data_IF_172178110322
#
_entry.id   IF_172178110322
#
_cell.length_a   1.000
_cell.length_b   1.000
_cell.length_c   1.000
_cell.angle_alpha   90.00
_cell.angle_beta   90.00
_cell.angle_gamma   90.00
#
_symmetry.space_group_name_H-M   'P 1'
#
loop_
_entity.id
_entity.type
_entity.pdbx_description
1 polymer ?
#
# COMPACT_ATOMS: atom_id res chain seq x y z
N UNK A 1 5.41 -51.79 -50.92
CA UNK A 1 5.80 -52.34 -50.09
C UNK A 1 7.02 -52.69 -49.11
N UNK A 2 7.48 -52.33 -48.15
CA UNK A 2 8.21 -52.74 -47.27
C UNK A 2 8.63 -51.61 -45.58
N UNK A 3 7.59 -52.14 -44.89
CA UNK A 3 7.86 -51.89 -43.52
C UNK A 3 8.90 -51.30 -43.10
N UNK A 4 9.08 -50.47 -42.51
CA UNK A 4 9.76 -50.70 -40.92
C UNK A 4 9.65 -48.97 -40.16
N UNK A 5 8.74 -49.45 -39.15
CA UNK A 5 8.55 -48.82 -37.70
C UNK A 5 10.35 -48.68 -37.00
N UNK A 6 10.53 -47.62 -36.68
CA UNK A 6 11.52 -47.28 -35.60
C UNK A 6 12.32 -46.33 -35.99
N UNK A 7 11.66 -45.13 -35.38
CA UNK A 7 12.80 -44.52 -34.07
C UNK A 7 12.01 -43.21 -32.89
N UNK A 8 11.04 -44.15 -32.85
CA UNK A 8 10.18 -43.26 -31.76
C UNK A 8 11.17 -43.18 -30.52
N UNK A 9 12.20 -42.68 -30.31
CA UNK A 9 13.13 -42.68 -28.95
C UNK A 9 13.93 -41.29 -28.84
N UNK A 10 13.53 -40.59 -29.23
CA UNK A 10 14.70 -40.00 -29.04
C UNK A 10 14.08 -38.17 -28.58
N UNK A 11 12.84 -37.84 -28.28
CA UNK A 11 12.98 -36.34 -27.40
C UNK A 11 12.21 -36.44 -25.80
N UNK A 12 11.65 -37.34 -25.30
CA UNK A 12 11.01 -37.75 -24.08
C UNK A 12 12.05 -37.19 -22.59
N UNK A 13 12.70 -36.20 -23.07
CA UNK A 13 14.01 -35.74 -21.42
C UNK A 13 13.65 -34.40 -21.89
N UNK A 14 12.61 -33.40 -21.51
CA UNK A 14 12.52 -32.53 -20.82
C UNK A 14 11.42 -32.37 -19.66
N UNK A 15 11.23 -32.82 -18.46
CA UNK A 15 10.65 -31.71 -17.25
C UNK A 15 11.47 -31.74 -16.31
N UNK A 16 13.05 -31.14 -16.85
CA UNK A 16 13.75 -30.39 -15.30
C UNK A 16 13.73 -28.78 -15.91
N UNK A 17 12.56 -28.07 -15.56
CA UNK A 17 12.02 -26.97 -15.03
C UNK A 17 11.35 -27.23 -13.81
N UNK A 18 11.27 -27.69 -13.03
CA UNK A 18 11.21 -28.09 -11.66
C UNK A 18 12.02 -26.55 -10.64
N UNK A 19 10.79 -25.92 -11.10
CA UNK A 19 11.38 -23.99 -10.76
C UNK A 19 11.00 -24.41 -9.44
N UNK A 20 12.00 -24.07 -8.61
CA UNK A 20 12.21 -23.74 -7.22
C UNK A 20 10.96 -22.96 -6.42
N UNK A 21 10.15 -23.65 -6.36
CA UNK A 21 9.09 -22.53 -5.45
C UNK A 21 9.94 -22.37 -4.25
N UNK A 22 10.61 -21.77 -4.02
CA UNK A 22 10.74 -21.29 -2.55
C UNK A 22 9.37 -20.99 -1.66
N UNK A 23 9.60 -22.08 -0.50
CA UNK A 23 7.95 -21.78 0.17
C UNK A 23 8.02 -19.89 0.57
N UNK A 24 7.13 -19.37 -0.30
CA UNK A 24 6.62 -17.74 0.11
C UNK A 24 6.09 -18.28 1.68
N UNK A 25 6.42 -17.37 2.79
CA UNK A 25 5.85 -17.50 3.81
C UNK A 25 4.22 -16.78 3.80
N UNK A 26 3.57 -17.07 4.65
CA UNK A 26 2.25 -16.09 4.93
C UNK A 26 1.87 -14.81 5.00
N UNK A 27 3.00 -14.26 5.65
CA UNK A 27 3.19 -12.97 5.87
C UNK A 27 3.12 -12.22 4.15
N UNK A 28 4.56 -12.95 3.26
CA UNK A 28 4.41 -12.42 2.23
C UNK A 28 3.28 -12.79 0.89
N UNK A 29 2.48 -13.97 1.26
CA UNK A 29 1.18 -14.35 0.94
C UNK A 29 0.12 -13.41 0.53
N UNK A 30 0.16 -12.59 1.93
CA UNK A 30 -0.43 -11.72 2.45
C UNK A 30 -0.45 -10.29 1.99
N UNK A 31 0.55 -10.17 1.88
CA UNK A 31 1.40 -8.63 1.31
C UNK A 31 1.06 -8.73 -0.41
N UNK A 32 1.34 -9.87 -0.89
CA UNK A 32 1.20 -10.02 -2.43
C UNK A 32 -0.30 -9.88 -2.97
N UNK A 33 -1.57 -10.29 -1.93
CA UNK A 33 -2.37 -10.47 -2.15
C UNK A 33 -3.18 -8.91 -1.80
N UNK A 34 -2.74 -8.29 -1.33
CA UNK A 34 -3.07 -6.62 -0.85
C UNK A 34 -3.00 -5.74 -1.84
N UNK A 35 -1.44 -5.94 -2.58
CA UNK A 35 -1.28 -5.69 -3.52
C UNK A 35 -2.39 -5.85 -5.07
N UNK A 36 -1.89 -7.12 -5.23
CA UNK A 36 -2.71 -7.11 -6.14
C UNK A 36 -4.36 -7.16 -6.36
N UNK A 37 -4.97 -6.66 -4.82
CA UNK A 37 -6.00 -5.59 -4.50
C UNK A 37 -5.85 -4.38 -4.89
N UNK A 38 -5.16 -4.07 -4.67
CA UNK A 38 -4.55 -2.49 -4.58
C UNK A 38 -4.59 -2.17 -6.09
N UNK A 39 -3.85 -3.08 -6.79
CA UNK A 39 -4.29 -2.53 -8.75
C UNK A 39 -5.23 -2.58 -9.16
N UNK A 40 -6.17 -4.14 -8.74
CA UNK A 40 -7.78 -3.90 -8.98
C UNK A 40 -8.51 -3.18 -9.04
N UNK A 41 -8.24 -2.36 -7.84
CA UNK A 41 -9.11 -1.27 -7.46
C UNK A 41 -9.00 -0.09 -7.84
N UNK A 42 -7.33 0.31 -8.47
CA UNK A 42 -6.95 1.36 -8.98
C UNK A 42 -7.38 1.23 -10.13
N UNK A 43 -7.17 -0.05 -10.85
CA UNK A 43 -8.06 -0.05 -12.65
C UNK A 43 -8.97 0.28 -12.84
N UNK A 44 -9.72 -0.29 -12.25
CA UNK A 44 -11.48 0.11 -11.82
C UNK A 44 -12.00 1.70 -11.77
N UNK A 45 -11.19 2.31 -10.16
CA UNK A 45 -11.56 3.73 -9.72
C UNK A 45 -11.13 4.77 -10.82
N UNK A 46 -9.90 4.12 -11.37
CA UNK A 46 -9.55 5.02 -12.19
C UNK A 46 -9.61 4.57 -13.35
N UNK A 47 -10.62 3.59 -13.96
CA UNK A 47 -10.36 3.67 -15.41
C UNK A 47 -9.64 3.00 -16.17
N UNK A 48 -8.38 3.03 -15.79
CA UNK A 48 -6.99 2.99 -16.26
C UNK A 48 -6.97 1.89 -17.63
N UNK A 49 -6.68 2.18 -18.71
CA UNK A 49 -6.37 1.63 -20.06
C UNK A 49 -4.91 0.29 -19.38
N UNK A 50 -4.91 -0.73 -20.20
CA UNK A 50 -3.46 -1.35 -20.05
C UNK A 50 -2.45 -0.68 -20.34
N UNK A 51 -2.44 0.56 -21.37
CA UNK A 51 -1.28 0.90 -21.75
C UNK A 51 -1.03 2.38 -20.58
N UNK A 52 -2.01 2.55 -20.21
CA UNK A 52 -1.89 3.47 -19.21
C UNK A 52 -1.26 3.28 -17.52
N UNK A 53 -1.98 2.21 -17.64
CA UNK A 53 -1.39 1.09 -16.20
C UNK A 53 0.07 1.26 -16.20
N UNK A 54 0.81 0.92 -17.46
CA UNK A 54 2.15 0.30 -17.81
C UNK A 54 2.83 1.76 -16.86
N UNK A 55 2.17 3.07 -17.43
CA UNK A 55 3.00 4.49 -17.37
C UNK A 55 2.47 4.32 -15.63
N UNK A 56 1.21 4.21 -15.04
CA UNK A 56 0.60 5.03 -14.07
C UNK A 56 1.58 4.15 -13.09
N UNK A 57 1.48 3.14 -12.73
CA UNK A 57 2.59 2.35 -11.65
C UNK A 57 3.77 2.27 -11.24
N UNK A 58 4.77 2.45 -12.33
CA UNK A 58 5.69 3.47 -12.24
C UNK A 58 6.14 4.97 -11.55
N UNK A 59 5.31 5.61 -12.73
CA UNK A 59 5.05 7.06 -11.85
C UNK A 59 4.77 6.85 -10.39
N UNK A 60 3.66 6.62 -10.16
CA UNK A 60 2.98 6.25 -8.82
C UNK A 60 3.61 6.36 -7.48
N UNK A 61 3.91 4.87 -7.62
CA UNK A 61 5.35 4.41 -7.30
C UNK A 61 6.77 5.37 -6.57
N UNK A 62 6.99 6.12 -7.18
CA UNK A 62 8.36 7.12 -7.37
C UNK A 62 7.60 8.19 -6.45
N UNK A 63 6.31 8.44 -6.91
CA UNK A 63 5.94 9.72 -5.89
C UNK A 63 5.34 9.54 -4.88
N UNK A 64 4.82 7.85 -4.47
CA UNK A 64 4.69 7.46 -3.28
C UNK A 64 5.70 7.48 -2.11
N UNK A 65 6.84 7.21 -2.84
CA UNK A 65 8.50 6.81 -2.23
C UNK A 65 8.85 8.60 -1.93
N UNK A 66 8.84 9.88 -2.63
CA UNK A 66 8.79 10.74 -2.18
C UNK A 66 8.25 11.38 -1.22
N UNK A 67 6.58 11.28 -1.43
CA UNK A 67 5.58 11.71 -0.25
C UNK A 67 6.17 10.85 1.12
N UNK A 68 6.86 9.79 0.66
CA UNK A 68 7.18 8.84 2.39
C UNK A 68 8.01 9.52 2.56
N UNK A 69 8.81 9.65 1.57
CA UNK A 69 10.26 10.14 2.87
C UNK A 69 9.79 11.62 3.07
N UNK A 70 9.26 12.64 2.24
CA UNK A 70 8.75 14.21 2.50
C UNK A 70 8.45 13.49 4.17
N UNK A 71 7.34 13.10 4.51
CA UNK A 71 6.42 12.69 5.28
C UNK A 71 7.16 12.46 6.81
N UNK A 72 8.00 11.43 6.52
CA UNK A 72 9.64 10.71 7.55
C UNK A 72 9.86 12.13 7.90
N UNK A 73 10.39 13.15 7.28
CA UNK A 73 11.34 14.06 7.08
C UNK A 73 10.37 15.01 8.45
N UNK A 74 8.92 15.03 8.07
CA UNK A 74 8.29 16.13 8.72
C UNK A 74 8.21 15.59 10.34
N UNK A 75 7.47 14.09 10.04
CA UNK A 75 7.65 13.38 11.16
C UNK A 75 8.98 13.93 12.18
N UNK A 76 10.42 14.27 12.07
CA UNK A 76 11.40 13.91 12.46
C UNK A 76 11.85 15.62 13.03
N UNK A 77 10.99 16.34 12.17
CA UNK A 77 10.98 17.72 12.70
C UNK A 77 10.48 17.89 14.01
N UNK A 78 8.67 17.20 13.88
CA UNK A 78 7.94 17.63 14.77
C UNK A 78 7.80 16.80 16.06
N UNK A 79 8.97 16.07 16.05
CA UNK A 79 9.62 15.11 17.40
C UNK A 79 10.44 15.97 17.67
N UNK A 80 11.52 16.52 17.18
CA UNK A 80 12.56 17.83 17.32
C UNK A 80 12.08 18.80 18.73
N UNK A 81 10.56 18.93 17.81
CA UNK A 81 9.81 20.35 18.56
C UNK A 81 9.44 19.79 19.46
N UNK A 82 9.13 18.79 19.89
CA UNK A 82 8.46 18.19 21.37
C UNK A 82 9.17 18.17 22.25
N UNK A 83 10.79 17.82 21.67
CA UNK A 83 11.91 17.84 22.92
C UNK A 83 12.87 19.28 22.73
N UNK A 84 12.12 19.95 22.17
CA UNK A 84 13.21 21.65 22.49
C UNK A 84 13.40 22.26 23.41
N UNK A 85 14.44 22.60 23.80
CA UNK A 85 14.36 23.06 25.33
C UNK A 85 14.22 24.45 25.41
N UNK A 86 14.43 25.19 24.45
CA UNK A 86 14.15 26.63 24.32
C UNK A 86 13.24 27.24 23.47
N UNK A 87 12.73 28.69 23.15
CA UNK A 87 11.70 28.93 22.18
C UNK A 87 12.36 29.34 21.37
N UNK A 88 14.01 29.73 21.33
CA UNK A 88 14.52 30.45 20.15
C UNK A 88 14.87 28.85 19.10
N UNK A 89 15.32 27.83 19.39
CA UNK A 89 15.53 26.57 18.90
C UNK A 89 13.99 26.14 18.55
N UNK A 90 12.74 25.95 18.99
CA UNK A 90 11.74 26.20 18.55
C UNK A 90 11.15 26.64 17.48
N UNK A 91 11.80 28.28 17.59
CA UNK A 91 11.16 29.23 16.23
C UNK A 91 11.66 28.51 15.22
N UNK A 92 12.89 28.13 15.30
CA UNK A 92 14.15 27.70 14.08
C UNK A 92 13.60 26.50 13.54
N UNK A 93 13.30 25.53 14.39
CA UNK A 93 12.39 24.42 14.16
C UNK A 93 10.74 24.69 12.82
N UNK A 94 10.56 25.55 13.46
CA UNK A 94 9.14 26.18 12.84
C UNK A 94 9.54 26.62 11.65
N UNK A 95 10.54 27.49 11.76
CA UNK A 95 10.85 27.59 10.17
C UNK A 95 11.48 26.51 9.40
N UNK A 96 11.63 25.32 9.53
CA UNK A 96 12.04 24.34 9.23
C UNK A 96 10.97 23.39 8.74
N UNK A 97 10.43 23.32 9.36
CA UNK A 97 9.07 22.64 9.33
C UNK A 97 8.06 23.58 8.33
N UNK A 98 7.99 24.61 8.29
CA UNK A 98 7.37 25.94 7.33
C UNK A 98 8.19 25.52 6.07
N UNK A 99 9.18 25.65 5.97
CA UNK A 99 9.71 25.12 4.32
C UNK A 99 9.16 23.99 4.24
N UNK A 100 9.77 23.17 4.80
CA UNK A 100 9.17 21.56 4.67
C UNK A 100 8.59 21.27 3.82
N UNK A 101 6.86 22.02 4.95
CA UNK A 101 5.37 21.68 4.63
C UNK A 101 5.14 22.52 2.87
N UNK A 102 6.09 23.50 2.91
CA UNK A 102 5.76 24.07 1.14
C UNK A 102 6.09 23.06 0.06
N UNK A 103 7.52 22.91 0.44
CA UNK A 103 7.88 22.01 -0.72
C UNK A 103 7.50 20.35 -0.88
N UNK A 104 6.53 20.23 0.34
CA UNK A 104 5.29 19.01 0.20
C UNK A 104 4.24 19.13 -0.49
N UNK A 105 4.02 20.41 -0.71
CA UNK A 105 2.48 21.04 -1.53
C UNK A 105 3.15 21.10 -2.69
N UNK A 106 4.01 21.44 -2.74
CA UNK A 106 4.50 21.40 -4.77
C UNK A 106 4.50 19.92 -5.06
N UNK A 107 5.40 19.16 -4.04
CA UNK A 107 5.89 17.82 -4.16
C UNK A 107 4.54 17.23 -5.08
N UNK A 108 3.55 17.54 -4.39
CA UNK A 108 2.15 17.06 -4.56
C UNK A 108 1.41 17.63 -5.98
N UNK A 109 1.69 18.33 -6.07
CA UNK A 109 1.57 19.56 -7.01
C UNK A 109 2.18 18.58 -8.39
N UNK A 110 3.37 18.66 -8.39
CA UNK A 110 4.32 17.86 -9.64
C UNK A 110 3.41 16.33 -9.89
N UNK A 111 3.46 15.59 -8.43
CA UNK A 111 2.93 13.81 -8.88
C UNK A 111 1.47 14.26 -9.60
N UNK A 112 0.80 15.36 -8.94
CA UNK A 112 -0.56 15.05 -9.90
C UNK A 112 -0.39 15.64 -11.46
N UNK A 113 0.55 16.55 -11.90
CA UNK A 113 0.80 16.98 -12.69
C UNK A 113 0.93 15.90 -14.42
N UNK A 114 2.84 15.56 -13.56
CA UNK A 114 2.80 14.53 -13.94
C UNK A 114 2.30 12.83 -14.63
N UNK A 115 1.40 12.78 -13.26
CA UNK A 115 0.17 11.26 -13.46
C UNK A 115 -0.79 12.15 -14.46
N UNK A 116 -1.70 13.12 -14.53
CA UNK A 116 -1.98 13.91 -15.27
C UNK A 116 -1.71 14.10 -17.03
N UNK A 117 -0.32 13.72 -17.01
CA UNK A 117 0.25 13.72 -18.80
C UNK A 117 -0.44 12.42 -19.32
N UNK A 118 -0.80 11.40 -18.29
CA UNK A 118 -1.43 10.08 -19.19
C UNK A 118 -2.72 9.72 -18.78
N UNK A 119 -3.22 10.12 -17.98
CA UNK A 119 -4.60 9.90 -17.21
C UNK A 119 -5.61 11.22 -17.24
N UNK A 120 -5.46 12.19 -17.28
CA UNK A 120 -6.16 13.41 -17.14
C UNK A 120 -6.20 13.87 -15.98
N UNK A 121 -6.53 15.53 -15.46
CA UNK A 121 -6.57 16.00 -14.40
C UNK A 121 -7.88 15.25 -13.83
N UNK A 122 -8.49 15.11 -14.28
CA UNK A 122 -9.89 14.50 -14.06
C UNK A 122 -10.13 13.12 -12.78
N UNK A 123 -9.04 12.42 -13.32
CA UNK A 123 -8.87 10.89 -12.72
C UNK A 123 -7.27 11.19 -12.00
N UNK A 124 -5.96 11.90 -12.52
CA UNK A 124 -5.10 12.19 -11.48
C UNK A 124 -5.81 12.84 -10.14
N UNK A 125 -6.89 13.83 -10.03
CA UNK A 125 -6.98 14.40 -8.70
C UNK A 125 -7.89 14.00 -8.12
N UNK A 126 -8.14 12.40 -8.27
CA UNK A 126 -8.85 12.19 -7.43
C UNK A 126 -8.63 10.19 -6.74
N UNK A 127 -6.83 10.07 -7.34
CA UNK A 127 -5.75 9.18 -6.57
C UNK A 127 -5.85 9.03 -4.83
N UNK A 128 -5.55 10.66 -4.70
CA UNK A 128 -5.41 10.07 -2.71
C UNK A 128 -7.16 9.70 -2.34
N UNK A 129 -8.07 10.14 -3.27
CA UNK A 129 -9.20 9.81 -2.70
C UNK A 129 -9.56 8.39 -2.58
N UNK A 130 -8.84 7.62 -3.96
CA UNK A 130 -9.35 6.67 -4.33
C UNK A 130 -8.31 5.69 -3.40
N UNK A 131 -7.28 5.58 -3.07
CA UNK A 131 -6.28 5.11 -2.00
C UNK A 131 -6.63 5.28 -0.66
N UNK A 132 -7.29 6.40 -0.12
CA UNK A 132 -7.93 6.33 1.24
C UNK A 132 -9.17 5.34 1.50
N UNK A 133 -10.08 5.34 -0.09
CA UNK A 133 -11.40 4.46 0.25
C UNK A 133 -10.83 2.57 -0.04
N UNK A 134 -9.41 2.84 -0.57
CA UNK A 134 -9.47 1.33 -0.43
C UNK A 134 -8.44 0.77 0.51
N UNK A 135 -7.61 1.91 1.51
CA UNK A 135 -7.47 1.32 2.88
C UNK A 135 -8.45 1.32 3.63
N UNK A 136 -9.44 2.04 2.98
CA UNK A 136 -10.79 1.92 4.53
C UNK A 136 -11.68 0.59 4.38
N UNK A 137 -12.00 0.28 2.91
CA UNK A 137 -12.13 -0.82 2.78
C UNK A 137 -11.24 -2.10 2.51
N UNK A 138 -10.01 -1.83 3.23
CA UNK A 138 -9.18 -2.88 3.23
C UNK A 138 -9.58 -3.17 4.79
N UNK A 139 -9.07 -1.83 5.55
CA UNK A 139 -9.04 -2.02 7.17
C UNK A 139 -10.61 -2.73 7.31
N UNK A 140 -11.42 -2.63 6.91
CA UNK A 140 -12.87 -3.12 7.52
C UNK A 140 -13.30 -4.07 7.31
N UNK A 141 -12.54 -5.40 6.36
CA UNK A 141 -11.93 -6.74 5.79
C UNK A 141 -11.11 -7.42 7.03
N UNK A 142 -10.36 -6.32 7.38
CA UNK A 142 -9.13 -6.80 8.68
C UNK A 142 -9.86 -6.88 9.93
N UNK A 143 -10.79 -5.49 10.25
CA UNK A 143 -11.20 -5.82 11.73
C UNK A 143 -12.51 -7.04 11.71
N UNK A 144 -13.29 -7.60 10.80
CA UNK A 144 -14.23 -7.94 10.72
C UNK A 144 -13.83 -9.68 10.73
N UNK A 145 -12.83 -9.83 10.45
CA UNK A 145 -11.75 -10.88 10.29
C UNK A 145 -11.36 -11.45 12.10
N UNK A 146 -10.73 -10.52 12.57
CA UNK A 146 -10.60 -10.52 14.00
C UNK A 146 -11.96 -10.67 15.01
N UNK A 147 -12.97 -9.70 14.48
CA UNK A 147 -13.61 -10.14 15.84
C UNK A 147 -14.30 -11.80 15.45
N UNK A 148 -14.64 -12.31 14.12
CA UNK A 148 -14.81 -13.36 14.23
C UNK A 148 -13.93 -14.54 14.98
N UNK A 149 -12.79 -14.25 15.55
CA UNK A 149 -11.97 -15.43 16.42
C UNK A 149 -12.35 -15.19 17.72
N UNK A 150 -12.66 -13.70 18.34
CA UNK A 150 -12.61 -13.51 19.31
C UNK A 150 -13.92 -14.21 20.54
N UNK A 151 -15.06 -14.77 19.67
CA UNK A 151 -16.33 -15.00 19.89
C UNK A 151 -16.16 -16.48 21.14
N UNK A 152 -14.98 -16.48 22.47
CA UNK A 152 -15.57 -17.00 23.66
C UNK A 152 -14.53 -16.42 24.27
N UNK A 153 -15.46 -15.57 25.26
CA UNK A 153 -15.56 -15.04 26.79
C UNK A 153 -16.25 -16.00 27.11
N UNK A 154 -16.07 -16.56 28.14
CA UNK A 154 -16.87 -17.64 29.43
C UNK A 154 -17.93 -15.98 29.64
N UNK A 155 -19.12 -16.32 29.80
CA UNK A 155 -20.09 -15.48 30.71
C UNK A 155 -19.32 -15.57 32.95
N UNK A 156 -18.81 -14.50 33.25
CA UNK A 156 -18.39 -14.28 34.50
C UNK A 156 -19.11 -13.27 34.90
N UNK A 157 -20.52 -13.62 35.64
CA UNK A 157 -21.88 -13.84 37.01
C UNK A 157 -20.29 -13.00 37.77
N UNK A 158 -20.72 -11.74 37.99
CA UNK A 158 -20.47 -10.62 39.12
C UNK A 158 -21.73 -10.26 39.59
N UNK A 159 -22.24 -10.39 40.89
CA UNK A 159 -23.07 -9.72 41.82
C UNK A 159 -23.49 -7.78 41.77
N UNK A 160 -24.74 -7.64 42.05
CA UNK A 160 -24.63 -6.01 41.87
C UNK A 160 -24.42 -5.83 43.71
N UNK A 161 -23.04 -4.90 43.72
CA UNK A 161 -22.76 -4.25 44.98
C UNK A 161 -23.56 -3.35 45.25
N UNK A 162 -23.26 -2.35 46.13
CA UNK A 162 -24.48 -2.41 46.63
C UNK A 162 -25.24 -0.45 46.17
N UNK A 163 -26.39 0.02 46.15
CA UNK A 163 -26.61 1.14 45.73
C UNK A 163 -26.77 1.86 46.91
N UNK A 164 -25.93 2.95 47.02
CA UNK A 164 -25.97 4.25 47.83
C UNK A 164 -26.72 4.88 47.53
N UNK A 165 -27.65 5.42 48.80
CA UNK A 165 -28.99 6.36 48.85
C UNK A 165 -28.07 7.60 48.73
#
# INVERSE_FOLDING_TARGET
MHSSLSFLTLFFMVPMLAIAQTPQSQKELREDRLQALRVAYFVEELSLTPEESLLFWPAWNDEEEKLKAHGDAVRAIETQLKSSESDAEAAELIQELKQLQLAGLDLRHEAIDRIAAFIGYRRAGIIKQVEREFRTRVMKRRMKGSESSNGKRPSDRRPHGPQHY
#
